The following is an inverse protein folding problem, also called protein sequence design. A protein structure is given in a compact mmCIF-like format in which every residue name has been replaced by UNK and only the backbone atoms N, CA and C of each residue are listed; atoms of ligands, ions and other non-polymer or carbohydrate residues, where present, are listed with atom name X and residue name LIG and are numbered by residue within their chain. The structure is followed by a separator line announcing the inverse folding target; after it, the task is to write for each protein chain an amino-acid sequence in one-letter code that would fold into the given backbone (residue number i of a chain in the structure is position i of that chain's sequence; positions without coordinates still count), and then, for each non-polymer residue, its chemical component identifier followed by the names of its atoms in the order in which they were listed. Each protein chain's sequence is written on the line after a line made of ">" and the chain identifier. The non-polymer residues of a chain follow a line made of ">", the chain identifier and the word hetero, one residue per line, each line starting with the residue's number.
data_IF_479800354870
#
_entry.id   IF_479800354870
#
_cell.length_a   1.000
_cell.length_b   1.000
_cell.length_c   1.000
_cell.angle_alpha   90.00
_cell.angle_beta   90.00
_cell.angle_gamma   90.00
#
_symmetry.space_group_name_H-M   'P 1'
#
loop_
_entity.id
_entity.type
_entity.pdbx_description
1 polymer ?
#
# COMPACT_ATOMS: atom_id res chain seq x y z
N UNK A 1 -0.48 -21.24 16.54
CA UNK A 1 -0.16 -19.45 16.10
C UNK A 1 0.87 -19.39 15.24
N UNK A 2 2.11 -20.10 15.36
CA UNK A 2 3.35 -19.01 14.37
C UNK A 2 3.02 -19.78 13.15
N UNK A 3 1.85 -21.20 12.95
CA UNK A 3 1.43 -21.74 11.65
C UNK A 3 0.69 -20.75 10.67
N UNK A 4 -0.08 -19.96 11.41
CA UNK A 4 -1.04 -19.13 11.05
C UNK A 4 -0.26 -17.78 10.46
N UNK A 5 1.11 -17.89 10.46
CA UNK A 5 1.51 -16.75 10.04
C UNK A 5 2.83 -17.21 8.70
N UNK A 6 3.09 -18.37 8.61
CA UNK A 6 3.65 -18.78 7.73
C UNK A 6 3.57 -17.71 6.28
N UNK A 7 2.39 -17.78 5.98
CA UNK A 7 1.70 -17.25 4.66
C UNK A 7 1.20 -15.78 5.13
N UNK A 8 1.68 -15.61 6.08
CA UNK A 8 0.90 -13.88 6.04
C UNK A 8 2.04 -12.99 6.88
N UNK A 9 1.74 -11.68 6.68
CA UNK A 9 2.32 -10.91 7.09
C UNK A 9 1.57 -9.75 7.81
N UNK A 10 1.77 -9.63 9.51
CA UNK A 10 1.38 -8.58 9.69
C UNK A 10 2.49 -7.17 9.78
N UNK A 11 1.11 -6.13 9.45
CA UNK A 11 1.58 -4.97 9.04
C UNK A 11 1.32 -3.92 10.26
N UNK A 12 1.72 -3.68 11.03
CA UNK A 12 1.64 -2.31 12.08
C UNK A 12 2.27 -1.39 11.88
N UNK A 13 1.99 -0.64 11.08
CA UNK A 13 2.64 0.73 10.25
C UNK A 13 3.03 1.41 12.04
N UNK A 14 4.12 2.31 11.99
CA UNK A 14 4.51 3.20 12.82
C UNK A 14 4.08 4.48 12.84
N UNK A 15 3.29 5.30 13.16
CA UNK A 15 3.02 6.84 13.32
C UNK A 15 3.84 7.12 13.56
N UNK A 16 4.58 8.25 11.95
CA UNK A 16 5.78 8.64 12.46
C UNK A 16 5.13 10.33 13.38
N UNK A 17 6.47 10.74 13.87
CA UNK A 17 6.48 11.63 14.64
C UNK A 17 5.37 13.08 13.85
N UNK A 18 5.45 12.80 12.49
CA UNK A 18 4.28 13.73 12.05
C UNK A 18 3.02 12.87 11.87
N UNK A 19 2.45 12.22 12.24
CA UNK A 19 0.98 11.89 12.72
C UNK A 19 0.47 11.54 11.39
N UNK A 20 1.01 11.36 10.69
CA UNK A 20 0.22 11.14 9.22
C UNK A 20 -0.28 9.52 9.41
N UNK A 21 -1.44 9.48 9.11
CA UNK A 21 -1.79 7.96 8.95
C UNK A 21 -0.98 7.57 7.51
N UNK A 22 -1.56 5.92 7.94
CA UNK A 22 -1.03 5.39 6.45
C UNK A 22 -1.94 5.08 5.10
N UNK A 23 -1.70 5.10 4.00
CA UNK A 23 -2.22 4.58 2.77
C UNK A 23 -1.33 3.15 2.78
N UNK A 24 -2.34 2.26 2.86
CA UNK A 24 -0.79 1.14 2.25
C UNK A 24 -1.66 1.17 1.12
N UNK A 25 -0.69 0.50 0.12
CA UNK A 25 -0.72 -0.15 -1.29
C UNK A 25 -0.14 -1.39 -2.14
N UNK A 26 -0.61 -2.01 -2.19
CA UNK A 26 0.10 -3.73 -2.56
C UNK A 26 -0.13 -3.14 -3.96
N UNK A 27 0.91 -3.58 -4.30
CA UNK A 27 1.51 -3.34 -5.70
C UNK A 27 1.18 -5.29 -6.32
N UNK A 28 0.63 -5.80 -6.98
CA UNK A 28 1.45 -7.00 -8.25
C UNK A 28 1.36 -6.91 -9.39
N UNK A 29 1.57 -7.84 -9.92
CA UNK A 29 1.59 -7.64 -11.73
C UNK A 29 0.33 -7.19 -12.52
N UNK A 30 -0.57 -7.33 -11.39
CA UNK A 30 -2.24 -7.14 -12.40
C UNK A 30 -3.07 -6.18 -11.70
N UNK A 31 -2.86 -5.83 -10.57
CA UNK A 31 -3.47 -5.05 -9.27
C UNK A 31 -3.00 -4.24 -8.53
N UNK A 32 -3.60 -3.11 -7.88
CA UNK A 32 -2.95 -1.95 -6.90
C UNK A 32 -4.09 -2.14 -6.15
N UNK A 33 -3.83 -2.49 -4.72
CA UNK A 33 -4.89 -2.90 -3.44
C UNK A 33 -4.48 -1.31 -2.92
N UNK A 34 -5.67 -0.67 -2.21
CA UNK A 34 -5.50 0.85 -1.92
C UNK A 34 -6.30 0.27 -0.33
N UNK A 35 -5.59 0.47 0.87
CA UNK A 35 -6.93 0.20 1.85
C UNK A 35 -5.92 1.08 3.05
N UNK A 36 -6.39 1.12 4.00
CA UNK A 36 -6.40 2.11 5.16
C UNK A 36 -5.93 1.64 6.02
N UNK A 37 -4.95 1.63 6.93
CA UNK A 37 -4.66 0.93 8.21
C UNK A 37 -6.08 0.17 9.48
N UNK A 38 -5.99 -0.83 9.65
CA UNK A 38 -7.57 -1.13 10.19
C UNK A 38 -8.50 -0.50 9.94
N UNK A 39 -8.84 -0.33 8.46
CA UNK A 39 -9.99 -0.46 8.12
C UNK A 39 -10.23 -1.30 7.07
N UNK A 40 -10.90 -2.35 7.12
CA UNK A 40 -11.19 -3.56 5.90
C UNK A 40 -11.83 -2.42 4.57
N UNK A 41 -12.95 -2.06 5.48
CA UNK A 41 -14.07 -1.56 4.85
C UNK A 41 -13.71 -0.78 3.42
N UNK A 42 -12.24 -0.01 3.53
CA UNK A 42 -11.79 1.02 2.89
C UNK A 42 -11.03 0.62 1.23
N UNK A 43 -11.07 -0.59 1.95
CA UNK A 43 -10.08 -1.47 0.49
C UNK A 43 -10.90 -1.34 -0.43
N UNK A 44 -9.80 -0.78 -1.44
CA UNK A 44 -10.19 -0.55 -3.32
C UNK A 44 -9.26 -1.39 -4.09
N UNK A 45 -9.94 -2.06 -4.83
CA UNK A 45 -9.02 -2.52 -6.01
C UNK A 45 -9.47 -1.90 -7.28
N UNK A 46 -8.19 -1.70 -7.73
CA UNK A 46 -7.88 -1.03 -9.14
C UNK A 46 -6.71 -1.81 -9.85
N UNK A 47 -6.71 -1.80 -11.19
CA UNK A 47 -5.82 -2.70 -12.30
C UNK A 47 -4.93 -2.05 -12.41
N UNK A 48 -3.49 -2.39 -13.39
CA UNK A 48 -2.22 -1.85 -12.86
C UNK A 48 -2.12 -1.77 -14.72
N UNK A 49 -3.18 -1.82 -15.80
CA UNK A 49 -2.79 -1.31 -17.19
C UNK A 49 -3.20 -0.19 -17.05
N UNK A 50 -3.75 0.86 -16.86
CA UNK A 50 -3.47 2.31 -16.73
C UNK A 50 -2.90 2.67 -15.16
N UNK A 51 -1.94 2.08 -15.28
CA UNK A 51 -0.92 2.46 -13.80
C UNK A 51 -1.37 4.16 -13.28
N UNK A 52 -0.83 5.00 -14.22
CA UNK A 52 -1.44 6.26 -13.77
C UNK A 52 -2.65 6.98 -13.65
N UNK A 53 -3.74 6.66 -14.26
CA UNK A 53 -4.93 7.03 -14.04
C UNK A 53 -5.65 6.19 -12.58
N UNK A 54 -4.76 4.89 -12.37
CA UNK A 54 -5.64 4.31 -12.19
C UNK A 54 -4.95 4.31 -10.11
N UNK A 55 -3.82 4.73 -10.09
CA UNK A 55 -2.85 5.23 -8.86
C UNK A 55 -3.67 6.58 -8.67
N UNK A 56 -3.66 7.47 -9.73
CA UNK A 56 -4.86 9.04 -9.24
C UNK A 56 -5.79 8.73 -8.67
N UNK A 57 -6.63 7.82 -9.33
CA UNK A 57 -8.02 8.04 -9.10
C UNK A 57 -8.35 6.95 -7.71
N UNK A 58 -6.94 6.05 -7.40
CA UNK A 58 -6.68 5.62 -6.09
C UNK A 58 -6.78 6.48 -5.30
N UNK A 59 -6.14 7.32 -4.93
CA UNK A 59 -5.50 8.26 -4.24
C UNK A 59 -6.18 9.72 -3.80
N UNK A 60 -7.17 9.92 -5.10
CA UNK A 60 -8.04 10.93 -5.06
C UNK A 60 -8.55 11.99 -3.86
N UNK A 61 -8.71 11.33 -2.94
CA UNK A 61 -9.99 11.60 -2.14
C UNK A 61 -8.45 11.64 -0.62
N UNK A 62 -7.41 11.45 -0.67
CA UNK A 62 -6.75 11.25 0.31
C UNK A 62 -5.47 12.32 0.27
N UNK A 63 -6.05 13.20 1.20
CA UNK A 63 -5.12 14.27 1.54
C UNK A 63 -4.05 13.87 2.22
N UNK A 64 -3.08 14.66 1.18
CA UNK A 64 -0.89 14.43 1.62
C UNK A 64 -0.88 14.62 2.78
N UNK A 65 -1.68 15.86 3.50
CA UNK A 65 -0.75 16.45 4.71
C UNK A 65 -1.62 15.77 5.80
N UNK A 66 -2.44 14.94 5.26
CA UNK A 66 -2.82 14.05 7.08
C UNK A 66 -2.64 12.05 6.25
N UNK A 67 -2.37 11.31 5.35
CA UNK A 67 -2.37 10.41 5.11
C UNK A 67 -0.51 10.31 3.97
N UNK A 68 -0.03 9.11 4.65
CA UNK A 68 1.24 9.12 3.92
C UNK A 68 1.01 7.73 3.35
N UNK A 69 2.02 7.23 2.35
CA UNK A 69 2.17 6.52 1.45
C UNK A 69 3.21 5.28 1.56
N UNK A 70 2.81 3.63 2.33
CA UNK A 70 3.61 2.35 2.32
C UNK A 70 3.37 1.95 1.25
N UNK A 71 4.42 1.64 0.08
CA UNK A 71 3.83 0.77 -1.03
C UNK A 71 4.24 -0.72 -0.59
N UNK A 72 3.34 -1.68 -0.71
CA UNK A 72 4.01 -3.00 -0.55
C UNK A 72 4.33 -3.26 -1.99
N UNK A 73 5.30 -4.38 -2.59
CA UNK A 73 5.59 -4.65 -3.66
C UNK A 73 5.90 -5.90 -3.83
N UNK A 74 4.98 -6.86 -4.47
CA UNK A 74 5.04 -7.99 -4.65
C UNK A 74 6.01 -8.57 -5.90
N UNK A 75 6.65 -9.46 -5.87
CA UNK A 75 7.89 -9.06 -7.40
C UNK A 75 7.28 -9.22 -8.56
N UNK A 76 5.74 -9.55 -8.84
CA UNK A 76 4.92 -9.41 -10.08
C UNK A 76 5.03 -7.65 -10.17
N UNK A 77 4.82 -7.05 -9.20
CA UNK A 77 4.70 -5.73 -9.33
C UNK A 77 5.59 -4.97 -9.38
N UNK A 78 6.97 -5.49 -8.67
CA UNK A 78 8.01 -4.65 -8.99
C UNK A 78 8.41 -3.55 -10.09
N UNK A 79 8.21 -4.07 -11.19
CA UNK A 79 8.27 -2.90 -12.65
C UNK A 79 7.71 -1.72 -12.54
N UNK A 80 6.86 -1.80 -12.10
CA UNK A 80 5.80 -0.49 -11.94
C UNK A 80 6.43 0.45 -10.08
N UNK A 81 7.73 -0.06 -9.80
CA UNK A 81 7.90 0.39 -8.02
C UNK A 81 7.97 1.86 -8.64
N UNK A 82 9.10 2.33 -9.67
CA UNK A 82 9.92 3.70 -10.01
C UNK A 82 8.98 4.32 -10.59
N UNK A 83 7.78 4.27 -10.96
CA UNK A 83 6.73 4.86 -11.70
C UNK A 83 5.63 5.09 -10.66
N UNK A 84 5.19 4.45 -9.76
CA UNK A 84 4.03 4.76 -8.48
C UNK A 84 5.00 5.65 -7.61
N UNK A 85 5.88 5.20 -7.32
CA UNK A 85 6.92 6.07 -6.32
C UNK A 85 7.48 7.38 -6.73
N UNK A 86 7.55 7.78 -8.29
CA UNK A 86 7.52 9.06 -9.03
C UNK A 86 6.46 9.90 -8.68
N UNK A 87 5.17 8.94 -9.11
CA UNK A 87 3.51 9.69 -9.04
C UNK A 87 3.22 9.95 -7.75
N UNK A 88 3.79 9.17 -6.68
CA UNK A 88 3.11 9.89 -5.24
C UNK A 88 3.96 10.61 -4.77
N UNK A 89 5.37 11.16 -5.46
CA UNK A 89 6.25 12.15 -4.33
C UNK A 89 5.82 13.35 -5.87
N UNK A 90 5.31 13.27 -6.74
CA UNK A 90 4.94 14.10 -7.78
C UNK A 90 3.49 14.63 -6.94
N UNK A 91 2.97 13.88 -6.34
CA UNK A 91 1.90 14.66 -6.06
C UNK A 91 1.66 15.27 -4.24
N UNK A 92 3.15 14.93 -3.94
CA UNK A 92 3.27 15.48 -2.94
C UNK A 92 3.38 14.87 -1.35
N UNK A 93 3.07 13.44 -1.50
CA UNK A 93 2.92 12.29 -0.41
C UNK A 93 4.25 11.73 -0.06
N UNK A 94 4.36 11.47 1.02
CA UNK A 94 5.54 11.30 1.66
C UNK A 94 5.12 9.65 2.05
N UNK A 95 6.60 8.87 1.32
CA UNK A 95 6.12 7.62 0.93
C UNK A 95 7.49 6.76 1.65
N UNK A 96 6.85 5.72 2.02
CA UNK A 96 7.43 4.48 2.46
C UNK A 96 7.29 3.23 1.55
N UNK A 97 8.07 2.36 1.38
CA UNK A 97 7.86 0.67 0.42
C UNK A 97 8.66 -0.21 1.06
N UNK A 98 8.13 -1.28 1.04
CA UNK A 98 8.63 -2.72 1.43
C UNK A 98 8.18 -3.63 0.39
N UNK A 99 9.58 -4.78 0.03
CA UNK A 99 9.57 -5.63 -0.87
C UNK A 99 8.17 -6.91 0.07
N UNK A 100 7.84 -7.51 -0.92
CA UNK A 100 7.03 -8.71 0.12
C UNK A 100 7.01 -10.23 -0.78
N UNK A 101 6.50 -10.83 -0.29
CA UNK A 101 6.81 -12.47 -0.80
C UNK A 101 5.72 -12.51 -2.03
N UNK A 102 5.87 -12.78 -3.36
CA UNK A 102 4.52 -12.95 -4.13
C UNK A 102 3.03 -13.81 -3.53
N UNK A 103 3.44 -14.61 -2.53
CA UNK A 103 2.50 -15.29 -2.21
C UNK A 103 1.69 -14.82 -0.46
N UNK A 104 2.57 -13.85 -0.21
CA UNK A 104 2.34 -13.45 0.86
C UNK A 104 1.06 -12.55 1.30
N UNK A 105 0.03 -13.14 1.98
CA UNK A 105 -1.28 -12.85 2.95
C UNK A 105 -0.72 -11.35 3.67
N UNK A 106 -1.13 -10.33 3.55
CA UNK A 106 -0.54 -9.30 4.36
C UNK A 106 -1.86 -8.48 4.82
N UNK A 107 -1.63 -8.36 6.62
CA UNK A 107 -2.42 -8.60 7.65
C UNK A 107 -2.62 -6.62 8.12
N UNK A 108 -3.88 -6.14 7.61
CA UNK A 108 -3.14 -4.47 8.02
C UNK A 108 -4.13 -4.29 9.22
N UNK A 109 -4.05 -4.93 9.94
CA UNK A 109 -4.38 -4.40 11.34
C UNK A 109 -3.66 -5.11 12.53
N UNK A 110 -4.30 -4.61 13.81
CA UNK A 110 -3.16 -5.32 14.50
C UNK A 110 -3.53 -6.30 15.39
N UNK A 111 -2.72 -7.18 15.59
CA UNK A 111 -2.95 -8.70 15.87
C UNK A 111 -3.43 -8.16 17.57
N UNK A 112 -4.46 -9.68 17.81
CA UNK A 112 -5.57 -9.51 19.01
C UNK A 112 -4.31 -10.31 20.05
#
# INVERSE_FOLDING_TARGET
>A
EEKKRKDSVWMIPEKESDGKDPLLITIDGKRMRFEEFDKPESLRVLNTRSLTSSFEAGVEKYDKRKFKIVFLFKPSGAIYFEKVIELAKELGFEVGYDPVEERQKIIFSLPD
#
